data_IF_683496109384
#
_entry.id   IF_683496109384
#
_cell.length_a   1.000
_cell.length_b   1.000
_cell.length_c   1.000
_cell.angle_alpha   90.00
_cell.angle_beta   90.00
_cell.angle_gamma   90.00
#
_symmetry.space_group_name_H-M   'P 1'
#
loop_
_entity.id
_entity.type
_entity.pdbx_description
1 polymer ?
#
# COMPACT_ATOMS: atom_id res chain seq x y z
N UNK A 1 -6.90 4.89 -14.46
CA UNK A 1 -5.71 4.56 -14.05
C UNK A 1 -5.04 3.16 -15.36
N UNK A 2 -3.97 3.60 -15.20
CA UNK A 2 -3.21 2.70 -16.28
C UNK A 2 -2.71 1.67 -16.29
N UNK A 3 -3.32 0.81 -17.44
CA UNK A 3 -2.91 -0.92 -16.79
C UNK A 3 -1.64 -1.18 -17.23
N UNK A 4 -1.36 -2.15 -16.36
CA UNK A 4 0.30 -2.22 -16.19
C UNK A 4 0.15 -3.76 -16.40
N UNK A 5 0.72 -4.56 -17.05
CA UNK A 5 0.71 -6.11 -17.87
C UNK A 5 2.02 -6.60 -17.67
N UNK A 6 3.21 -5.77 -18.16
CA UNK A 6 4.28 -6.55 -17.48
C UNK A 6 5.47 -5.46 -16.74
N UNK A 7 6.77 -6.31 -16.46
CA UNK A 7 7.15 -5.72 -15.45
C UNK A 7 7.97 -4.74 -15.81
N UNK A 8 8.31 -4.33 -16.93
CA UNK A 8 8.83 -3.37 -18.15
C UNK A 8 8.04 -2.15 -18.19
N UNK A 9 6.43 -2.62 -18.01
CA UNK A 9 5.73 -1.47 -18.13
C UNK A 9 5.41 -0.49 -16.72
N UNK A 10 5.75 -1.85 -15.55
CA UNK A 10 5.53 -1.12 -14.29
C UNK A 10 6.83 -0.71 -13.96
N UNK A 11 7.97 -0.63 -14.31
CA UNK A 11 9.65 -0.29 -14.36
C UNK A 11 9.22 1.62 -14.51
N UNK A 12 8.67 1.76 -16.24
CA UNK A 12 8.85 2.50 -16.88
C UNK A 12 7.39 3.55 -15.87
N UNK A 13 6.72 3.15 -15.61
CA UNK A 13 5.38 3.66 -14.72
C UNK A 13 5.66 4.30 -13.23
N UNK A 14 6.50 3.32 -12.73
CA UNK A 14 6.84 4.03 -11.17
C UNK A 14 8.69 4.28 -11.61
N UNK A 15 9.09 5.02 -12.96
CA UNK A 15 10.71 5.46 -13.01
C UNK A 15 11.60 4.96 -12.18
N UNK A 16 11.49 2.96 -11.72
CA UNK A 16 12.58 2.95 -11.16
C UNK A 16 12.79 1.22 -11.46
N UNK A 17 14.00 1.17 -11.33
CA UNK A 17 14.32 -0.39 -11.99
C UNK A 17 13.98 -1.10 -11.42
N UNK A 18 13.59 -2.43 -11.28
CA UNK A 18 13.19 -3.60 -10.84
C UNK A 18 13.77 -4.85 -11.17
N UNK A 19 14.58 -5.05 -11.69
CA UNK A 19 15.28 -5.98 -12.10
C UNK A 19 15.70 -6.91 -10.83
N UNK A 20 16.23 -6.03 -10.03
CA UNK A 20 16.60 -6.67 -8.64
C UNK A 20 15.45 -7.77 -7.87
N UNK A 21 14.47 -7.44 -8.16
CA UNK A 21 13.41 -8.14 -7.77
C UNK A 21 12.70 -9.28 -9.21
N UNK A 22 13.38 -9.21 -9.93
CA UNK A 22 12.40 -10.18 -11.15
C UNK A 22 12.90 -11.63 -10.54
N UNK A 23 11.85 -12.64 -10.68
CA UNK A 23 11.76 -13.99 -10.28
C UNK A 23 13.25 -14.93 -11.17
N UNK A 24 13.89 -15.73 -10.25
CA UNK A 24 15.40 -16.16 -11.18
C UNK A 24 14.64 -17.80 -10.91
N UNK A 25 14.98 -18.55 -12.24
CA UNK A 25 14.70 -18.24 -13.36
C UNK A 25 13.43 -17.27 -13.90
N UNK A 26 13.76 -16.89 -14.96
CA UNK A 26 13.03 -15.82 -15.90
C UNK A 26 11.36 -16.76 -16.03
N UNK A 27 10.68 -16.27 -15.73
CA UNK A 27 9.03 -16.55 -15.82
C UNK A 27 8.60 -16.10 -17.31
N UNK A 28 8.02 -17.49 -17.99
CA UNK A 28 7.73 -16.95 -19.50
C UNK A 28 6.13 -17.15 -19.61
N UNK A 29 5.56 -15.83 -18.35
CA UNK A 29 4.33 -15.44 -18.35
C UNK A 29 4.07 -14.37 -17.45
N UNK A 30 3.96 -13.08 -18.52
CA UNK A 30 3.93 -11.94 -18.07
C UNK A 30 3.27 -11.41 -16.55
N UNK A 31 1.91 -12.03 -16.65
CA UNK A 31 0.70 -11.49 -14.95
C UNK A 31 1.68 -11.98 -13.70
N UNK A 32 2.18 -13.33 -14.05
CA UNK A 32 3.04 -14.54 -13.12
C UNK A 32 4.07 -13.54 -12.98
N UNK A 33 4.65 -13.38 -13.59
CA UNK A 33 6.43 -12.58 -13.67
C UNK A 33 6.13 -11.81 -12.78
N UNK A 34 5.21 -10.23 -13.11
CA UNK A 34 5.17 -9.37 -12.22
C UNK A 34 4.58 -9.62 -11.08
N UNK A 35 3.85 -10.60 -10.80
CA UNK A 35 3.56 -10.72 -9.24
C UNK A 35 4.18 -11.21 -8.51
N UNK A 36 4.93 -12.16 -9.13
CA UNK A 36 6.21 -12.81 -8.27
C UNK A 36 7.45 -11.84 -7.94
N UNK A 37 7.44 -10.81 -9.13
CA UNK A 37 8.34 -9.47 -8.87
C UNK A 37 7.65 -8.94 -7.65
N UNK A 38 6.41 -8.51 -7.53
CA UNK A 38 5.86 -7.76 -6.50
C UNK A 38 6.23 -8.74 -5.38
N UNK A 39 5.94 -10.06 -5.11
CA UNK A 39 5.98 -10.90 -4.20
C UNK A 39 7.65 -10.45 -3.75
N UNK A 40 8.34 -10.59 -4.41
CA UNK A 40 9.73 -10.42 -4.34
C UNK A 40 10.22 -8.77 -3.60
N UNK A 41 9.40 -7.81 -4.01
CA UNK A 41 9.69 -6.89 -3.34
C UNK A 41 9.27 -6.54 -1.78
N UNK A 42 7.61 -7.01 -1.55
CA UNK A 42 7.23 -7.31 -0.36
C UNK A 42 8.05 -8.57 0.84
N UNK A 43 8.89 -9.21 0.47
CA UNK A 43 9.56 -9.67 1.12
C UNK A 43 10.73 -9.05 1.28
N UNK A 44 11.43 -8.80 0.83
CA UNK A 44 12.24 -7.50 0.82
C UNK A 44 12.38 -6.62 1.54
N UNK A 45 11.38 -5.78 1.23
CA UNK A 45 10.73 -5.04 2.34
C UNK A 45 10.80 -5.54 4.00
N UNK A 46 9.92 -6.94 4.14
CA UNK A 46 10.04 -7.23 5.42
C UNK A 46 11.28 -7.58 6.13
N UNK A 47 12.62 -7.82 5.42
CA UNK A 47 13.94 -8.19 5.61
C UNK A 47 14.32 -6.85 6.12
N UNK A 48 14.06 -5.40 5.90
CA UNK A 48 14.48 -4.44 6.19
C UNK A 48 14.99 -3.65 4.77
N UNK A 49 15.26 -4.18 3.55
CA UNK A 49 15.32 -3.43 2.13
C UNK A 49 14.53 -1.77 2.02
N UNK A 50 15.53 -0.81 2.05
CA UNK A 50 14.86 0.70 2.05
C UNK A 50 13.87 0.86 0.15
N UNK A 51 14.67 0.29 -0.46
CA UNK A 51 14.30 1.02 -1.91
C UNK A 51 13.43 0.10 -2.19
N UNK A 52 13.12 -1.19 -1.74
CA UNK A 52 11.84 -2.23 -1.66
C UNK A 52 10.67 -1.38 -1.23
N UNK A 53 10.71 -0.69 0.38
CA UNK A 53 9.88 0.11 0.72
C UNK A 53 9.78 1.38 -0.12
N UNK A 54 10.35 1.82 -0.62
CA UNK A 54 9.84 2.95 -1.56
C UNK A 54 9.30 2.50 -2.55
N UNK A 55 9.97 1.32 -3.39
CA UNK A 55 9.19 1.07 -4.65
C UNK A 55 7.71 0.43 -4.14
N UNK A 56 7.43 -0.06 -2.91
CA UNK A 56 5.66 -0.69 -2.40
C UNK A 56 5.33 0.22 -1.82
N UNK A 57 5.87 1.69 -1.82
CA UNK A 57 4.37 2.88 -1.41
C UNK A 57 4.63 3.13 -2.61
N UNK A 58 5.67 3.38 -3.75
CA UNK A 58 5.38 3.93 -5.02
C UNK A 58 3.99 3.00 -5.97
N UNK A 59 4.03 1.75 -5.32
CA UNK A 59 2.82 1.01 -6.24
C UNK A 59 1.85 1.56 -5.27
N UNK A 60 1.87 1.61 -4.17
CA UNK A 60 0.59 2.16 -3.44
C UNK A 60 -0.33 3.18 -4.01
N UNK A 61 0.90 4.38 -3.89
CA UNK A 61 -0.15 5.65 -4.09
C UNK A 61 -0.28 6.14 -5.31
N UNK A 62 0.80 5.20 -6.46
CA UNK A 62 0.33 5.91 -7.82
C UNK A 62 -0.63 4.72 -8.54
N UNK A 63 -0.82 4.04 -7.40
CA UNK A 63 -2.22 3.05 -7.29
C UNK A 63 -2.24 2.71 -8.96
N UNK A 64 -1.36 1.53 -10.07
CA UNK A 64 -1.51 1.15 -11.30
C UNK A 64 -2.45 -0.03 -11.42
N UNK A 65 -2.90 -0.28 -12.09
CA UNK A 65 -4.43 -1.40 -12.79
C UNK A 65 -3.23 -2.84 -12.98
N UNK A 66 -2.82 -3.21 -12.00
CA UNK A 66 -1.64 -4.72 -11.80
C UNK A 66 -2.71 -5.63 -12.30
N UNK A 67 -2.24 -7.44 -13.07
CA UNK A 67 -2.70 -8.57 -12.65
C UNK A 67 -2.55 -9.11 -11.10
N UNK A 68 -3.56 -9.49 -10.40
CA UNK A 68 -3.77 -10.10 -9.07
C UNK A 68 -3.79 -8.09 -8.36
N UNK A 69 -3.78 -7.22 -8.94
CA UNK A 69 -3.39 -5.71 -8.15
C UNK A 69 -3.65 -5.84 -6.74
N UNK A 70 -4.88 -6.50 -6.09
CA UNK A 70 -6.05 -6.89 -4.66
C UNK A 70 -4.67 -7.54 -3.90
N UNK A 71 -4.09 -8.99 -4.70
CA UNK A 71 -3.25 -9.62 -3.45
C UNK A 71 -2.15 -8.84 -3.53
N UNK A 72 -1.22 -8.00 -4.61
CA UNK A 72 0.09 -7.10 -4.74
C UNK A 72 0.13 -6.48 -3.89
N UNK A 73 -1.18 -5.40 -3.98
CA UNK A 73 -0.88 -4.65 -2.94
C UNK A 73 -1.16 -4.76 -1.57
N UNK A 74 -2.16 -5.60 -1.19
CA UNK A 74 -2.86 -5.73 -0.03
C UNK A 74 -1.27 -6.83 0.68
N UNK A 75 -0.57 -7.39 -0.21
CA UNK A 75 0.63 -7.99 0.36
C UNK A 75 2.04 -6.58 0.33
N UNK A 76 2.40 -5.99 -0.15
CA UNK A 76 3.14 -5.08 0.18
C UNK A 76 2.56 -3.89 1.17
N UNK A 77 1.29 -3.53 1.43
CA UNK A 77 1.15 -3.39 2.60
C UNK A 77 1.31 -3.60 3.96
N UNK A 78 0.87 -4.71 3.93
CA UNK A 78 1.09 -5.63 5.77
C UNK A 78 2.67 -6.11 5.65
N UNK A 79 3.97 -5.68 4.36
CA UNK A 79 4.69 -5.78 4.57
C UNK A 79 5.35 -4.03 5.12
N UNK A 80 4.64 -3.57 4.17
CA UNK A 80 4.74 -2.29 5.09
C UNK A 80 4.90 -1.39 5.92
N UNK A 81 3.64 -2.26 6.90
CA UNK A 81 3.15 -2.16 8.15
C UNK A 81 3.83 -2.80 9.06
N UNK A 82 4.78 -3.84 8.83
CA UNK A 82 5.79 -4.57 9.43
C UNK A 82 7.24 -4.01 9.88
N UNK A 83 7.07 -2.54 8.79
CA UNK A 83 8.67 -1.88 8.48
C UNK A 83 8.06 -0.33 8.14
N UNK A 84 7.20 -0.07 9.19
CA UNK A 84 6.96 1.19 8.84
C UNK A 84 7.95 2.45 8.92
N UNK A 85 9.32 2.05 9.39
CA UNK A 85 10.54 2.86 10.07
C UNK A 85 11.30 2.66 8.86
N UNK A 86 11.07 2.00 7.58
CA UNK A 86 11.70 2.57 6.72
C UNK A 86 11.07 3.36 5.63
N UNK A 87 9.84 4.06 5.61
CA UNK A 87 9.15 4.29 5.14
C UNK A 87 9.48 6.38 5.83
N UNK A 88 9.98 7.41 4.87
CA UNK A 88 10.26 8.32 4.78
C UNK A 88 9.23 9.35 5.69
N UNK A 89 9.18 10.74 6.03
CA UNK A 89 8.16 11.53 6.52
C UNK A 89 6.89 11.83 5.44
N UNK A 90 7.88 12.05 3.82
CA UNK A 90 6.64 12.40 2.85
C UNK A 90 5.95 11.22 2.20
N UNK A 91 6.68 9.59 2.87
CA UNK A 91 6.28 8.81 2.01
C UNK A 91 4.78 8.26 3.15
N UNK A 92 5.13 8.63 4.07
CA UNK A 92 3.75 8.57 5.69
C UNK A 92 2.64 9.48 4.63
N UNK A 93 2.66 10.80 4.94
CA UNK A 93 2.02 11.64 4.41
C UNK A 93 0.86 11.26 2.96
N UNK A 94 1.75 10.69 2.11
CA UNK A 94 1.31 10.33 0.40
C UNK A 94 0.06 8.98 0.87
N UNK A 95 0.87 8.03 1.65
CA UNK A 95 0.45 6.73 2.24
C UNK A 95 -1.40 7.16 2.81
N UNK A 96 -1.47 8.21 3.76
CA UNK A 96 -2.56 8.59 4.74
C UNK A 96 -3.10 9.23 3.58
N UNK A 97 -2.46 10.12 2.84
CA UNK A 97 -3.57 10.97 1.32
C UNK A 97 -4.47 9.91 0.79
N UNK A 98 -3.28 8.93 -0.20
CA UNK A 98 -4.00 7.82 -0.63
C UNK A 98 -5.31 6.72 0.47
N UNK A 99 -4.91 6.77 1.23
CA UNK A 99 -5.98 5.75 2.33
C UNK A 99 -6.87 6.94 2.42
N UNK A 100 -7.13 7.91 2.56
CA UNK A 100 -8.33 8.60 2.45
C UNK A 100 -8.84 8.95 1.61
N UNK A 101 -8.43 9.16 0.20
CA UNK A 101 -8.72 8.90 -1.04
C UNK A 101 -9.83 7.62 -1.34
N UNK A 102 -8.93 6.39 -0.89
CA UNK A 102 -10.15 5.22 -1.21
C UNK A 102 -10.64 4.94 -0.43
N UNK A 103 -10.69 5.56 0.69
CA UNK A 103 -12.27 5.21 1.83
C UNK A 103 -13.49 6.27 1.65
N UNK A 104 -12.78 7.41 0.80
CA UNK A 104 -13.89 8.73 0.55
C UNK A 104 -14.17 8.16 -1.06
N UNK A 105 -14.15 6.80 -1.52
CA UNK A 105 -14.39 6.12 -3.08
C UNK A 105 -16.16 5.98 -2.74
N UNK A 106 -17.27 6.02 -3.85
CA UNK A 106 -18.54 5.05 -3.74
C UNK A 106 -18.30 4.09 -2.66
N UNK A 107 -17.32 3.39 -3.83
CA UNK A 107 -17.09 1.82 -3.11
C UNK A 107 -15.86 1.61 -2.32
N UNK A 108 -15.45 0.77 -1.75
CA UNK A 108 -13.81 0.34 -0.69
C UNK A 108 -12.92 -0.25 -1.62
N UNK A 109 -11.91 -0.16 -2.09
CA UNK A 109 -10.99 -1.31 -2.37
C UNK A 109 -10.97 -2.36 -1.23
N UNK A 110 -10.64 -3.80 -1.88
CA UNK A 110 -10.65 -5.48 -0.25
C UNK A 110 -9.36 -4.31 0.09
N UNK A 111 -8.06 -4.12 -0.30
CA UNK A 111 -6.37 -4.01 0.27
C UNK A 111 -7.04 -2.10 1.34
N UNK A 112 -7.63 -1.73 0.70
CA UNK A 112 -7.64 -0.16 1.85
C UNK A 112 -8.26 -1.23 3.53
N UNK A 113 -8.84 -2.12 3.68
CA UNK A 113 -8.04 -2.58 4.85
C UNK A 113 -6.88 -2.86 5.33
N UNK A 114 -6.26 -3.47 4.94
CA UNK A 114 -4.47 -3.44 5.42
C UNK A 114 -3.67 -2.14 5.25
N UNK A 115 -4.58 -0.79 4.85
CA UNK A 115 -3.94 0.26 4.66
C UNK A 115 -4.25 0.88 5.81
N UNK A 116 -5.52 0.98 6.03
CA UNK A 116 -6.02 1.32 7.61
C UNK A 116 -4.92 0.90 8.35
N UNK A 117 -4.43 -0.76 8.66
CA UNK A 117 -3.84 -1.26 9.33
C UNK A 117 -2.22 -0.70 9.52
N UNK A 118 -1.57 0.15 8.27
CA UNK A 118 -0.73 0.97 8.04
C UNK A 118 -0.52 1.62 9.21
N UNK A 119 -1.98 2.72 8.53
CA UNK A 119 -2.28 3.82 8.98
C UNK A 119 -2.09 3.79 10.63
N UNK A 120 -2.95 2.93 10.96
CA UNK A 120 -2.90 2.89 12.85
C UNK A 120 -1.04 2.56 13.18
N UNK A 121 -0.56 2.04 12.55
CA UNK A 121 1.07 1.61 12.85
C UNK A 121 1.68 3.07 12.97
N UNK A 122 1.17 3.59 11.89
CA UNK A 122 2.54 5.03 12.13
C UNK A 122 2.04 5.83 13.01
N UNK A 123 0.82 6.10 13.77
CA UNK A 123 0.73 6.74 14.72
C UNK A 123 -0.85 7.39 14.74
N UNK A 124 -1.09 7.71 16.06
CA UNK A 124 -2.17 8.66 16.01
C UNK A 124 -2.40 9.78 15.28
N UNK A 125 -1.55 10.95 15.27
CA UNK A 125 -1.86 11.89 14.17
C UNK A 125 -1.63 11.22 12.88
N UNK A 126 -1.53 10.58 12.21
CA UNK A 126 -1.55 9.95 11.13
C UNK A 126 -3.06 9.13 10.61
N UNK A 127 -3.79 8.79 11.87
CA UNK A 127 -5.02 8.18 11.93
C UNK A 127 -6.28 9.23 12.13
N UNK A 128 -5.79 10.32 12.83
CA UNK A 128 -6.89 11.84 12.88
C UNK A 128 -6.29 12.20 11.53
N UNK A 129 -5.66 12.42 10.60
CA UNK A 129 -5.35 13.21 9.43
C UNK A 129 -6.40 12.25 8.71
N UNK A 130 -6.59 10.74 8.93
CA UNK A 130 -7.61 9.85 8.18
C UNK A 130 -8.62 10.55 8.42
N UNK A 131 -8.97 10.61 9.72
CA UNK A 131 -10.51 10.68 10.47
C UNK A 131 -10.95 11.95 9.59
N UNK A 132 -10.45 12.68 9.37
CA UNK A 132 -10.86 14.12 9.88
C UNK A 132 -10.51 14.54 7.83
N UNK A 133 -10.40 14.02 6.75
CA UNK A 133 -10.67 14.08 5.63
C UNK A 133 -11.27 12.65 4.96
N UNK A 134 -12.53 12.28 5.63
CA UNK A 134 -12.57 10.85 5.19
C UNK A 134 -14.23 10.92 5.55
N UNK A 135 -15.16 10.93 4.37
CA UNK A 135 -16.33 10.92 4.73
C UNK A 135 -16.94 9.64 3.78
N UNK A 136 -16.75 8.97 4.84
CA UNK A 136 -16.82 7.62 4.28
C UNK A 136 -18.57 7.17 3.93
N UNK A 137 -18.97 7.15 2.77
CA UNK A 137 -20.83 6.73 2.13
C UNK A 137 -21.30 5.37 1.92
N UNK A 138 -19.71 4.42 1.73
CA UNK A 138 -20.19 2.97 1.85
C UNK A 138 -19.92 2.56 2.88
N UNK A 139 -20.87 1.05 3.47
CA UNK A 139 -20.43 0.34 4.45
C UNK A 139 -19.23 0.18 5.05
N UNK A 140 -18.66 -0.25 4.11
CA UNK A 140 -17.15 -0.88 4.61
C UNK A 140 -16.20 0.19 4.92
N UNK A 141 -16.34 1.26 4.07
CA UNK A 141 -15.49 2.92 4.51
C UNK A 141 -16.28 2.80 5.90
N UNK A 142 -17.57 3.40 6.18
CA UNK A 142 -17.91 3.52 7.40
C UNK A 142 -17.30 2.33 8.95
N UNK A 143 -17.45 1.04 8.48
CA UNK A 143 -16.44 0.54 9.18
C UNK A 143 -14.93 0.56 9.56
N UNK A 144 -14.30 0.98 8.31
CA UNK A 144 -12.73 1.15 8.15
C UNK A 144 -12.74 2.51 9.09
N UNK A 145 -13.54 3.69 8.67
CA UNK A 145 -13.09 4.98 9.69
C UNK A 145 -13.43 4.45 11.24
N UNK A 146 -14.23 4.43 11.38
CA UNK A 146 -15.06 3.42 12.60
C UNK A 146 -13.71 2.73 13.65
N UNK A 147 -13.04 1.91 12.63
CA UNK A 147 -12.23 1.16 13.35
C UNK A 147 -11.11 2.14 13.83
N UNK A 148 -10.57 3.07 12.88
CA UNK A 148 -9.51 3.93 13.47
C UNK A 148 -9.78 4.90 14.06
N UNK A 149 -11.34 5.54 14.10
CA UNK A 149 -11.54 6.30 15.36
C UNK A 149 -11.13 5.54 16.39
N UNK A 150 -11.93 4.56 16.92
CA UNK A 150 -11.79 4.06 17.92
C UNK A 150 -10.18 3.41 18.63
N UNK A 151 -9.06 2.86 17.28
CA UNK A 151 -8.32 2.77 17.50
C UNK A 151 -7.40 3.76 18.22
N UNK A 152 -7.60 5.15 17.70
CA UNK A 152 -7.16 6.27 18.36
C UNK A 152 -7.57 6.93 19.31
N UNK A 153 -8.85 6.58 20.14
CA UNK A 153 -8.71 7.16 21.58
C UNK A 153 -8.17 6.26 22.36
N UNK A 154 -8.29 5.04 21.72
CA UNK A 154 -7.77 3.92 23.03
C UNK A 154 -6.02 4.27 22.95
N UNK A 155 -5.36 5.00 22.24
CA UNK A 155 -3.70 5.27 22.07
C UNK A 155 -3.65 6.87 22.91
N UNK A 156 -4.53 7.74 23.52
CA UNK A 156 -4.78 8.91 23.67
C UNK A 156 -4.85 8.46 25.20
N UNK A 157 -5.40 7.65 25.62
CA UNK A 157 -5.37 6.70 26.97
C UNK A 157 -4.70 6.17 28.00
N UNK A 158 -2.93 6.12 26.75
CA UNK A 158 -1.99 5.65 27.42
C UNK A 158 -1.14 6.42 27.74
#
# INVERSE_FOLDING_TARGET
>A
MERIATLENLEKFLEVDLGRYEPKPRINHSSIRISQACGNIARSIKSGDRDAAKVGYKIIVRDPHLPFGKLIKSGIARALKQRVNLMSPMEKAGFVEKTSSLLNLPFCPRETEDYCKVVRKLGSAAMQLVIENTHARNEKSIRLLTYLIQSNTLREDL
#
